data_IF_645144103904
#
_entry.id   IF_645144103904
#
_cell.length_a   1.000
_cell.length_b   1.000
_cell.length_c   1.000
_cell.angle_alpha   90.00
_cell.angle_beta   90.00
_cell.angle_gamma   90.00
#
_symmetry.space_group_name_H-M   'P 1'
#
loop_
_entity.id
_entity.type
_entity.pdbx_description
1 polymer ?
#
# COMPACT_ATOMS: atom_id res chain seq x y z
N UNK A 1 -12.81 21.00 0.05
CA UNK A 1 -12.01 19.69 -0.59
C UNK A 1 -11.38 19.27 0.81
N UNK A 2 -11.52 17.75 0.43
CA UNK A 2 -10.89 17.30 1.69
C UNK A 2 -9.29 16.84 1.58
N UNK A 3 -8.41 17.75 2.34
CA UNK A 3 -7.49 17.80 1.94
C UNK A 3 -6.71 16.22 3.05
N UNK A 4 -7.11 15.33 3.22
CA UNK A 4 -6.07 14.36 4.21
C UNK A 4 -5.33 13.83 3.59
N UNK A 5 -4.40 14.06 3.00
CA UNK A 5 -3.08 13.24 2.15
C UNK A 5 -2.33 14.22 3.05
N UNK A 6 -1.33 13.65 3.89
CA UNK A 6 0.08 14.84 4.29
C UNK A 6 0.84 15.70 3.51
N UNK A 7 1.13 16.73 4.12
CA UNK A 7 2.08 17.95 3.09
C UNK A 7 3.29 17.19 3.06
N UNK A 8 4.01 15.95 3.60
CA UNK A 8 4.97 14.88 3.37
C UNK A 8 5.03 13.88 2.49
N UNK A 9 3.90 13.33 1.89
CA UNK A 9 3.06 12.42 1.18
C UNK A 9 3.25 13.08 -0.29
N UNK A 10 2.80 14.57 -0.44
CA UNK A 10 2.65 15.45 -1.14
C UNK A 10 4.16 15.90 -1.75
N UNK A 11 5.03 15.96 -0.99
CA UNK A 11 6.14 16.72 -1.48
C UNK A 11 7.19 15.34 -2.20
N UNK A 12 6.98 13.97 -1.57
CA UNK A 12 7.42 12.95 -2.44
C UNK A 12 7.11 12.69 -3.40
N UNK A 13 5.56 12.76 -4.19
CA UNK A 13 4.54 12.33 -5.01
C UNK A 13 4.47 13.59 -5.91
N UNK A 14 5.03 14.84 -6.26
CA UNK A 14 4.76 15.57 -6.70
C UNK A 14 4.30 15.52 -8.07
N UNK A 15 5.16 14.83 -9.01
CA UNK A 15 4.55 14.44 -10.11
C UNK A 15 3.66 13.29 -10.06
N UNK A 16 2.84 12.38 -9.13
CA UNK A 16 1.58 11.73 -9.16
C UNK A 16 0.53 12.06 -8.88
N UNK A 17 -0.56 12.29 -10.07
CA UNK A 17 -2.19 12.61 -9.79
C UNK A 17 -2.58 12.08 -8.34
N UNK A 18 -3.45 13.35 -7.90
CA UNK A 18 -3.90 12.73 -6.42
C UNK A 18 -5.23 12.90 -6.83
N UNK A 19 -6.32 11.53 -6.55
CA UNK A 19 -7.86 12.00 -6.40
C UNK A 19 -8.50 11.83 -5.25
N UNK A 20 -9.08 12.62 -4.74
CA UNK A 20 -10.21 13.05 -3.89
C UNK A 20 -11.48 11.99 -4.11
N UNK A 21 -10.99 11.38 -2.75
CA UNK A 21 -12.40 10.41 -2.69
C UNK A 21 -13.36 10.26 -1.62
N UNK A 22 -15.08 10.74 -2.57
CA UNK A 22 -16.08 11.02 -1.78
C UNK A 22 -16.58 10.24 -1.02
N UNK A 23 -16.51 8.76 -1.18
CA UNK A 23 -16.85 7.64 -0.48
C UNK A 23 -15.63 7.55 0.49
N UNK A 24 -15.80 6.60 1.66
CA UNK A 24 -15.16 5.34 2.46
C UNK A 24 -14.36 4.37 1.89
N UNK A 25 -14.42 4.09 0.77
CA UNK A 25 -14.20 3.28 -0.23
C UNK A 25 -13.85 3.65 -1.26
N UNK A 26 -12.29 3.71 -1.67
CA UNK A 26 -11.97 4.53 -2.71
C UNK A 26 -12.13 3.84 -4.17
N UNK A 27 -12.65 2.70 -4.10
CA UNK A 27 -12.49 1.55 -5.69
C UNK A 27 -14.10 2.18 -6.10
N UNK A 28 -15.19 2.78 -4.96
CA UNK A 28 -15.68 3.38 -5.71
C UNK A 28 -16.45 4.51 -6.33
N UNK A 29 -15.19 5.40 -5.96
CA UNK A 29 -14.55 6.87 -7.02
C UNK A 29 -14.35 6.37 -8.10
N UNK A 30 -15.21 6.66 -9.43
CA UNK A 30 -14.71 6.26 -10.68
C UNK A 30 -13.60 6.70 -11.14
N UNK A 31 -13.23 8.10 -10.73
CA UNK A 31 -11.41 8.86 -11.20
C UNK A 31 -11.00 8.30 -10.67
N UNK A 32 -10.59 7.35 -9.45
CA UNK A 32 -9.96 6.66 -8.12
C UNK A 32 -9.67 5.68 -9.54
N UNK A 33 -10.76 4.47 -9.62
CA UNK A 33 -11.01 3.48 -9.95
C UNK A 33 -10.32 3.30 -11.41
N UNK A 34 -10.82 4.39 -12.35
CA UNK A 34 -10.09 4.74 -13.61
C UNK A 34 -8.68 4.98 -14.02
N UNK A 35 -8.01 5.47 -13.05
CA UNK A 35 -6.60 5.76 -12.90
C UNK A 35 -6.00 4.68 -12.12
N UNK A 36 -6.67 3.76 -11.29
CA UNK A 36 -5.73 2.34 -11.40
C UNK A 36 -5.87 1.69 -12.32
N UNK A 37 -7.15 1.41 -12.93
CA UNK A 37 -7.15 0.73 -14.27
C UNK A 37 -6.55 0.92 -15.79
N UNK A 38 -5.96 2.44 -15.42
CA UNK A 38 -5.23 2.96 -17.07
C UNK A 38 -3.58 2.64 -16.23
N UNK A 39 -3.03 2.34 -15.14
CA UNK A 39 -1.73 1.78 -15.04
C UNK A 39 -1.62 0.56 -16.14
N UNK A 40 -2.57 -0.22 -16.33
CA UNK A 40 -2.40 -1.31 -16.58
C UNK A 40 -2.16 -2.82 -15.45
N UNK A 41 -1.85 -2.08 -14.53
CA UNK A 41 -1.04 -3.20 -13.69
C UNK A 41 -2.13 -4.08 -12.55
N UNK A 42 -1.78 -5.50 -12.61
CA UNK A 42 -2.98 -6.69 -11.77
C UNK A 42 -2.47 -6.61 -10.20
N UNK A 43 -1.04 -6.18 -9.85
CA UNK A 43 -0.57 -6.56 -9.04
C UNK A 43 -0.67 -4.59 -7.82
N UNK A 44 -1.55 -4.61 -6.70
CA UNK A 44 -1.45 -3.47 -6.15
C UNK A 44 -1.04 -3.41 -4.32
N UNK A 45 -0.01 -2.50 -4.43
CA UNK A 45 0.85 -2.02 -3.14
C UNK A 45 0.03 -1.16 -2.88
N UNK A 46 -1.09 -1.49 -1.31
CA UNK A 46 -1.95 -0.60 -0.84
C UNK A 46 -1.11 -0.15 0.61
N UNK A 47 -1.64 0.70 0.65
CA UNK A 47 -1.32 1.61 2.27
C UNK A 47 -2.75 2.29 2.33
N UNK A 48 -2.97 2.69 3.51
CA UNK A 48 -4.14 3.67 3.89
C UNK A 48 -4.17 3.90 5.41
N UNK A 49 -5.30 4.77 5.43
CA UNK A 49 -5.90 5.27 7.31
C UNK A 49 -7.33 5.25 6.72
N UNK A 50 -8.12 4.89 7.35
CA UNK A 50 -8.00 3.13 8.50
C UNK A 50 -8.33 2.36 7.67
N UNK A 51 -7.10 1.08 8.80
CA UNK A 51 -7.03 -0.42 8.02
C UNK A 51 -8.61 -0.98 7.62
N UNK A 52 -9.42 -0.26 8.90
CA UNK A 52 -10.59 -1.30 8.65
C UNK A 52 -11.78 -0.76 7.50
N UNK A 53 -11.50 0.50 7.02
CA UNK A 53 -11.97 1.24 6.20
C UNK A 53 -11.50 1.61 5.03
N UNK A 54 -10.41 2.54 4.80
CA UNK A 54 -10.14 2.89 3.47
C UNK A 54 -9.18 1.99 3.07
N UNK A 55 -8.65 1.20 3.75
CA UNK A 55 -7.92 0.21 3.42
C UNK A 55 -8.54 -1.74 2.82
N UNK A 56 -9.42 -1.96 4.06
CA UNK A 56 -10.34 -3.06 3.86
C UNK A 56 -10.92 -2.75 2.51
N UNK A 57 -11.98 -1.75 2.41
CA UNK A 57 -12.96 -1.85 1.63
C UNK A 57 -12.29 -1.85 -0.30
N UNK A 58 -11.47 -0.87 -0.28
CA UNK A 58 -10.72 -0.94 -1.77
C UNK A 58 -9.85 -2.15 -1.98
N UNK A 59 -9.66 -2.98 -1.11
CA UNK A 59 -9.05 -4.06 -0.96
C UNK A 59 -9.65 -5.72 -1.55
N UNK A 60 -11.06 -5.63 -0.41
CA UNK A 60 -12.25 -6.64 -1.32
C UNK A 60 -12.26 -6.22 -2.51
N UNK A 61 -12.47 -5.04 -2.92
CA UNK A 61 -13.61 -4.97 -3.93
C UNK A 61 -12.16 -5.22 -5.25
N UNK A 62 -10.95 -4.80 -5.30
CA UNK A 62 -9.64 -4.89 -6.05
C UNK A 62 -9.97 -6.51 -6.21
N UNK A 63 -9.82 -7.25 -5.01
CA UNK A 63 -9.51 -9.09 -5.11
C UNK A 63 -10.82 -9.08 -5.72
N UNK A 64 -11.96 -9.09 -5.58
CA UNK A 64 -13.02 -9.29 -6.25
C UNK A 64 -12.95 -9.43 -7.97
N UNK A 65 -12.59 -8.12 -8.63
CA UNK A 65 -12.02 -8.15 -9.66
C UNK A 65 -10.66 -8.59 -10.07
N UNK A 66 -10.27 -9.42 -9.48
CA UNK A 66 -9.24 -10.34 -9.86
C UNK A 66 -7.81 -9.71 -9.72
N UNK A 67 -7.56 -8.42 -9.21
CA UNK A 67 -6.32 -7.91 -8.43
C UNK A 67 -5.56 -9.01 -7.87
N UNK A 68 -4.43 -9.20 -7.69
CA UNK A 68 -3.10 -8.64 -6.43
C UNK A 68 -3.24 -7.90 -5.62
N UNK A 69 -3.92 -8.01 -4.24
CA UNK A 69 -3.12 -7.41 -3.40
C UNK A 69 -2.50 -7.21 -2.24
N UNK A 70 -1.58 -6.46 -2.29
CA UNK A 70 -0.56 -6.22 -1.26
C UNK A 70 -0.56 -5.33 -0.19
N UNK A 71 -1.30 -5.66 1.02
CA UNK A 71 -1.58 -4.65 1.89
C UNK A 71 0.16 -4.27 2.77
N UNK A 72 0.46 -3.01 3.43
CA UNK A 72 2.04 -3.37 3.57
C UNK A 72 1.66 -3.02 5.28
N UNK A 73 1.71 -4.25 6.17
CA UNK A 73 1.19 -4.00 7.60
C UNK A 73 2.03 -3.26 8.44
N UNK A 74 3.09 -2.92 8.33
CA UNK A 74 4.15 -1.77 8.82
C UNK A 74 3.76 -0.39 8.22
N UNK A 75 3.09 0.00 7.33
CA UNK A 75 2.99 1.13 6.59
C UNK A 75 0.87 1.70 6.88
N UNK A 76 0.45 1.01 7.73
CA UNK A 76 -0.85 1.39 7.94
C UNK A 76 -1.11 1.29 9.41
N UNK A 77 -2.15 2.10 9.77
CA UNK A 77 -3.14 1.90 10.90
C UNK A 77 -4.49 1.86 11.27
N UNK A 78 -4.83 1.72 12.41
CA UNK A 78 -6.64 1.56 12.47
C UNK A 78 -7.05 2.38 13.97
N UNK A 79 -7.91 2.42 13.76
CA UNK A 79 -8.53 3.32 14.98
C UNK A 79 -8.01 2.96 16.14
N UNK A 80 -8.24 1.48 16.58
CA UNK A 80 -7.45 0.72 17.53
C UNK A 80 -6.77 -0.53 17.58
N UNK A 81 -6.12 -1.17 18.30
CA UNK A 81 -5.96 -2.56 18.14
C UNK A 81 -6.90 -3.39 17.27
N UNK A 82 -7.56 -3.86 18.20
CA UNK A 82 -8.84 -4.80 17.82
C UNK A 82 -9.28 -4.41 16.07
N UNK A 83 -9.46 -2.94 15.86
CA UNK A 83 -9.69 -2.69 14.89
C UNK A 83 -9.04 -2.90 13.51
N UNK A 84 -8.00 -2.98 13.69
CA UNK A 84 -6.48 -2.93 12.72
C UNK A 84 -6.43 -4.12 12.31
N UNK A 85 -6.37 -5.31 13.58
CA UNK A 85 -5.95 -6.41 13.22
C UNK A 85 -7.23 -7.46 12.49
N UNK A 86 -8.39 -6.68 12.99
CA UNK A 86 -9.49 -7.56 12.75
C UNK A 86 -9.41 -7.94 11.10
N UNK A 87 -9.43 -6.19 10.45
CA UNK A 87 -9.68 -5.96 9.56
C UNK A 87 -8.16 -6.60 8.42
N UNK A 88 -7.08 -6.49 9.19
CA UNK A 88 -5.96 -7.41 8.42
C UNK A 88 -6.52 -8.70 8.61
N UNK A 89 -6.91 -9.22 9.27
CA UNK A 89 -7.54 -10.75 8.90
C UNK A 89 -8.70 -10.92 8.07
N UNK A 90 -9.31 -9.78 7.88
CA UNK A 90 -10.50 -9.94 6.97
C UNK A 90 -10.25 -9.93 5.72
N UNK A 91 -8.97 -9.07 5.25
CA UNK A 91 -8.68 -9.06 3.84
C UNK A 91 -7.52 -10.46 3.39
N UNK A 92 -6.83 -10.47 4.39
CA UNK A 92 -6.16 -11.80 4.00
C UNK A 92 -6.67 -12.92 3.97
N UNK A 93 -8.11 -13.28 4.64
CA UNK A 93 -9.31 -14.71 4.63
C UNK A 93 -9.36 -14.41 3.12
N UNK A 94 -9.81 -13.19 2.39
CA UNK A 94 -10.42 -13.12 1.31
C UNK A 94 -9.38 -12.93 0.00
N UNK A 95 -8.24 -13.25 0.11
CA UNK A 95 -6.53 -13.48 -0.49
C UNK A 95 -5.76 -11.93 -0.65
N UNK A 96 -6.14 -11.70 0.16
CA UNK A 96 -4.91 -10.90 0.42
C UNK A 96 -3.46 -11.06 0.25
N UNK A 97 -2.22 -10.29 0.28
CA UNK A 97 -1.23 -11.23 0.19
C UNK A 97 -0.51 -9.66 1.47
N UNK A 98 -0.83 -10.22 2.57
CA UNK A 98 0.22 -9.32 3.68
C UNK A 98 1.02 -8.73 3.65
N UNK A 99 2.03 -7.84 3.67
CA UNK A 99 3.26 -7.89 3.63
C UNK A 99 4.27 -7.04 4.58
N UNK A 100 5.17 -6.85 4.51
CA UNK A 100 5.97 -5.64 5.09
C UNK A 100 6.77 -4.73 4.38
N UNK A 101 6.73 -3.47 4.43
CA UNK A 101 8.29 -2.75 4.16
C UNK A 101 9.79 -3.51 3.60
N UNK A 102 9.94 -4.19 4.76
CA UNK A 102 11.12 -5.31 4.63
C UNK A 102 11.22 -6.12 3.41
N UNK A 103 9.92 -7.14 3.50
CA UNK A 103 9.66 -7.89 2.65
C UNK A 103 9.39 -7.38 1.59
N UNK A 104 8.47 -6.55 1.34
CA UNK A 104 8.30 -6.33 0.03
C UNK A 104 9.75 -5.52 -1.06
N UNK A 105 10.86 -4.72 -0.75
CA UNK A 105 12.24 -4.46 -0.25
C UNK A 105 12.75 -5.21 -0.90
N UNK A 106 12.59 -6.40 -0.46
CA UNK A 106 13.46 -8.21 -0.82
C UNK A 106 12.96 -8.35 -1.88
N UNK A 107 11.42 -8.22 -2.28
CA UNK A 107 11.04 -8.53 -3.20
C UNK A 107 11.01 -7.97 -4.26
N UNK A 108 11.13 -7.05 -4.35
CA UNK A 108 11.74 -6.00 -5.20
C UNK A 108 12.46 -6.10 -5.91
N UNK A 109 14.01 -6.18 -4.90
CA UNK A 109 15.54 -6.70 -5.22
C UNK A 109 15.69 -8.07 -5.64
N UNK A 110 14.98 -8.90 -5.24
CA UNK A 110 15.33 -10.25 -5.61
C UNK A 110 16.72 -10.88 -5.33
N UNK A 111 17.86 -10.39 -5.97
CA UNK A 111 19.31 -10.72 -6.40
C UNK A 111 20.26 -9.30 -6.06
N UNK A 112 21.30 -9.21 -5.27
CA UNK A 112 21.99 -8.83 -4.53
C UNK A 112 23.08 -8.30 -6.28
N UNK A 113 23.19 -9.27 -7.52
CA UNK A 113 23.62 -9.12 -8.75
C UNK A 113 22.92 -8.33 -9.58
N UNK A 114 21.80 -7.08 -9.28
CA UNK A 114 20.91 -6.51 -9.85
C UNK A 114 21.89 -5.00 -9.74
N UNK A 115 22.71 -5.11 -9.92
CA UNK A 115 23.35 -3.46 -9.73
C UNK A 115 23.11 -2.16 -10.07
N UNK A 116 21.91 -2.33 -10.59
CA UNK A 116 21.15 -1.18 -11.11
C UNK A 116 20.39 -0.66 -9.82
N UNK A 117 20.01 -1.07 -8.96
CA UNK A 117 18.96 -1.42 -8.08
C UNK A 117 19.75 -1.26 -6.60
N UNK A 118 20.75 -2.07 -6.73
CA UNK A 118 21.65 -3.02 -5.20
C UNK A 118 21.72 -1.98 -4.18
N UNK A 119 22.27 -1.25 -5.33
CA UNK A 119 22.67 -0.03 -3.87
C UNK A 119 21.76 0.90 -3.43
N UNK A 120 20.90 1.39 -4.19
CA UNK A 120 20.07 2.48 -4.12
C UNK A 120 18.61 1.28 -2.49
N UNK A 121 18.33 0.08 -3.18
CA UNK A 121 17.77 -0.92 -1.87
C UNK A 121 18.58 -0.54 -0.69
N UNK A 122 19.97 -1.18 -0.76
CA UNK A 122 21.37 -1.58 0.59
C UNK A 122 21.05 0.29 1.53
N UNK A 123 21.12 1.34 0.66
CA UNK A 123 21.19 2.79 1.27
C UNK A 123 19.77 2.59 1.62
N UNK A 124 18.71 2.01 1.27
CA UNK A 124 17.35 2.53 1.93
C UNK A 124 16.89 1.82 3.07
N UNK A 125 17.72 0.36 3.10
CA UNK A 125 17.70 -0.39 4.23
C UNK A 125 18.54 0.04 5.45
N UNK A 126 19.53 0.99 5.01
CA UNK A 126 20.16 1.72 6.32
C UNK A 126 19.49 2.88 6.83
N UNK A 127 19.04 3.36 5.74
CA UNK A 127 18.27 4.64 6.52
C UNK A 127 16.73 4.17 7.27
N UNK A 128 16.09 3.60 6.82
CA UNK A 128 14.76 3.11 7.52
C UNK A 128 15.22 2.11 8.69
N UNK A 129 16.28 2.05 9.04
CA UNK A 129 16.73 0.79 9.88
C UNK A 129 16.63 -0.43 10.00
N UNK A 130 16.05 -0.54 9.03
CA UNK A 130 15.61 -2.65 8.36
C UNK A 130 16.31 -3.02 8.71
N UNK A 131 16.65 -4.47 9.74
CA UNK A 131 17.63 -5.04 9.39
C UNK A 131 18.39 -4.65 10.65
N UNK A 132 18.27 -3.44 11.12
CA UNK A 132 19.24 -3.09 12.12
C UNK A 132 19.34 -3.49 13.91
N UNK A 133 17.83 -3.75 13.85
CA UNK A 133 17.11 -4.45 15.16
C UNK A 133 17.44 -6.25 15.45
N UNK A 134 18.62 -6.73 14.93
CA UNK A 134 19.01 -8.16 14.82
C UNK A 134 19.40 -8.35 16.35
#
# INVERSE_FOLDING_TARGET
>A
MCQWSSLRLKSLLEDVPSYDCSTINAWEDVEFKQAVEATGRKKLIICGLWTEACLAFPTLDALQEGYEVYPVVDAVGGTSQVAHETALRRVEQAGAQLTSIAQLACELQRNWARPETSRDFLSFMIQTGLFQNM
#
